data_IF_387339280367
#
_entry.id   IF_387339280367
#
_cell.length_a   1.000
_cell.length_b   1.000
_cell.length_c   1.000
_cell.angle_alpha   90.00
_cell.angle_beta   90.00
_cell.angle_gamma   90.00
#
_symmetry.space_group_name_H-M   'P 1'
#
loop_
_entity.id
_entity.type
_entity.pdbx_description
1 polymer ?
#
# COMPACT_ATOMS: atom_id res chain seq x y z
N UNK A 1 17.45 -14.49 1.51
CA UNK A 1 16.37 -14.49 2.64
C UNK A 1 15.40 -12.96 2.38
N UNK A 2 13.99 -13.21 1.43
CA UNK A 2 13.91 -12.28 0.75
C UNK A 2 13.08 -11.19 2.62
N UNK A 3 13.78 -9.99 2.16
CA UNK A 3 13.74 -8.96 3.60
C UNK A 3 12.11 -8.01 2.82
N UNK A 4 10.90 -8.57 3.73
CA UNK A 4 9.70 -7.66 3.15
C UNK A 4 8.96 -6.88 4.33
N UNK A 5 8.69 -5.76 3.88
CA UNK A 5 7.85 -4.90 4.93
C UNK A 5 6.57 -4.70 4.05
N UNK A 6 5.84 -4.65 5.03
CA UNK A 6 4.38 -4.50 5.16
C UNK A 6 3.34 -3.49 5.94
N UNK A 7 2.83 -2.73 5.59
CA UNK A 7 2.09 -1.70 6.63
C UNK A 7 0.87 -1.54 5.70
N UNK A 8 -0.39 -0.71 6.34
CA UNK A 8 -1.27 0.17 5.60
C UNK A 8 -1.84 1.33 5.94
N UNK A 9 -2.28 1.82 4.80
CA UNK A 9 -2.69 3.48 5.15
C UNK A 9 -4.32 3.31 4.45
N UNK A 10 -4.84 4.80 5.24
CA UNK A 10 -6.04 4.96 5.01
C UNK A 10 -6.19 5.81 4.23
N UNK A 11 -7.22 5.62 2.87
CA UNK A 11 -7.22 7.15 2.07
C UNK A 11 -8.96 7.65 1.92
N UNK A 12 -9.07 8.59 2.29
CA UNK A 12 -10.53 9.31 2.18
C UNK A 12 -10.33 10.61 3.72
N UNK A 13 -11.86 11.41 3.30
CA UNK A 13 -11.68 12.37 3.74
C UNK A 13 -11.97 12.37 5.39
N UNK A 14 -11.39 13.17 6.39
CA UNK A 14 -11.45 13.34 7.49
C UNK A 14 -12.75 13.03 7.92
N UNK A 15 -13.36 12.52 9.06
CA UNK A 15 -15.28 12.34 9.42
C UNK A 15 -15.36 13.50 9.97
N UNK A 16 -14.54 13.97 10.67
CA UNK A 16 -14.80 15.77 11.54
C UNK A 16 -15.17 16.49 9.91
N UNK A 17 -14.92 16.43 9.20
CA UNK A 17 -15.01 16.98 8.00
C UNK A 17 -16.51 16.96 7.25
N UNK A 18 -16.69 15.66 7.03
CA UNK A 18 -17.99 15.17 6.76
C UNK A 18 -19.75 15.80 7.06
N UNK A 19 -20.01 16.25 6.30
CA UNK A 19 -21.55 16.68 6.69
C UNK A 19 -22.12 16.00 7.55
N UNK A 20 -23.30 16.71 9.03
CA UNK A 20 -23.52 15.58 9.88
C UNK A 20 -24.03 14.67 9.61
N UNK A 21 -25.00 14.82 8.63
CA UNK A 21 -25.82 13.54 8.05
C UNK A 21 -24.71 12.57 7.56
N UNK A 22 -23.77 12.75 7.06
CA UNK A 22 -22.89 11.63 6.65
C UNK A 22 -21.59 11.02 7.27
N UNK A 23 -21.79 11.62 8.40
CA UNK A 23 -20.67 11.12 9.81
C UNK A 23 -20.67 9.63 10.25
N UNK A 24 -20.12 9.20 9.89
CA UNK A 24 -20.56 7.47 11.01
C UNK A 24 -20.68 7.68 12.80
N UNK A 25 -20.03 8.69 12.91
CA UNK A 25 -20.08 8.86 14.70
C UNK A 25 -19.73 7.82 15.27
N UNK A 26 -19.16 6.65 14.50
CA UNK A 26 -18.03 5.82 15.30
C UNK A 26 -16.50 6.69 15.20
N UNK A 27 -15.88 6.06 16.34
CA UNK A 27 -14.41 6.80 16.51
C UNK A 27 -13.44 6.43 15.76
N UNK A 28 -12.44 6.37 15.70
CA UNK A 28 -10.75 6.26 15.46
C UNK A 28 -10.69 7.19 14.09
N UNK A 29 -9.13 6.93 13.28
CA UNK A 29 -9.07 7.75 12.01
C UNK A 29 -9.44 7.07 11.00
N UNK A 30 -9.58 6.27 11.05
CA UNK A 30 -10.04 5.07 10.32
C UNK A 30 -11.68 5.10 9.67
N UNK A 31 -12.09 5.54 10.44
CA UNK A 31 -13.82 4.83 9.71
C UNK A 31 -14.12 6.15 8.71
N UNK A 32 -14.70 5.39 7.92
CA UNK A 32 -15.25 6.40 6.43
C UNK A 32 -13.87 6.57 5.58
N UNK A 33 -12.50 5.59 5.49
CA UNK A 33 -11.95 5.37 4.74
C UNK A 33 -11.78 4.15 3.88
N UNK A 34 -11.14 4.42 2.95
CA UNK A 34 -10.54 3.09 2.27
C UNK A 34 -9.22 2.79 2.74
N UNK A 35 -9.04 1.75 3.48
CA UNK A 35 -7.98 0.45 3.44
C UNK A 35 -7.05 0.64 2.14
N UNK A 36 -5.97 0.49 2.35
CA UNK A 36 -4.44 0.27 1.28
C UNK A 36 -3.63 -0.68 1.93
N UNK A 37 -3.59 -1.76 1.77
CA UNK A 37 -2.04 -2.58 2.01
C UNK A 37 -0.87 -2.27 1.06
N UNK A 38 -0.08 -2.37 1.39
CA UNK A 38 1.33 -2.27 0.53
C UNK A 38 2.62 -2.80 1.55
N UNK A 39 2.91 -3.90 -0.11
CA UNK A 39 4.20 -4.65 0.37
C UNK A 39 5.37 -4.17 -0.01
N UNK A 40 6.41 -3.73 0.60
CA UNK A 40 8.02 -4.12 0.05
C UNK A 40 9.00 -4.47 0.17
N UNK A 41 9.75 -5.26 -0.93
CA UNK A 41 10.86 -5.95 -0.54
C UNK A 41 12.15 -4.98 -0.42
N UNK A 42 12.53 -4.73 0.65
CA UNK A 42 13.80 -4.38 0.99
C UNK A 42 14.81 -4.31 -0.16
N UNK A 43 15.69 -5.54 -0.53
CA UNK A 43 16.69 -5.25 -1.54
C UNK A 43 16.45 -4.84 -2.78
N UNK A 44 15.21 -5.10 -3.45
CA UNK A 44 15.16 -4.89 -5.13
C UNK A 44 14.04 -3.04 -4.80
N UNK A 45 13.21 -3.43 -3.53
CA UNK A 45 12.78 -2.02 -3.96
C UNK A 45 11.24 -2.09 -4.81
N UNK A 46 11.11 -3.39 -5.33
CA UNK A 46 10.20 -3.88 -5.44
C UNK A 46 8.74 -3.43 -4.65
N UNK A 47 7.51 -2.72 -5.07
CA UNK A 47 6.55 -2.50 -4.22
C UNK A 47 5.04 -3.12 -5.52
N UNK A 48 4.54 -3.77 -4.32
CA UNK A 48 3.02 -4.40 -4.58
C UNK A 48 1.46 -3.53 -3.55
N UNK A 49 1.15 -2.91 -3.87
CA UNK A 49 -0.51 -2.36 -3.11
C UNK A 49 -1.44 -2.55 -3.79
N UNK A 50 -2.52 -2.72 -2.92
CA UNK A 50 -4.52 -2.64 -3.15
C UNK A 50 -4.81 -2.57 -2.40
N UNK A 51 -5.96 -2.07 -2.50
CA UNK A 51 -7.36 -1.36 -2.13
C UNK A 51 -7.44 -2.79 -1.25
N UNK A 52 -8.06 -2.84 -0.11
CA UNK A 52 -8.73 -3.93 0.62
C UNK A 52 -10.04 -3.39 1.09
N UNK A 53 -11.31 -3.84 1.34
CA UNK A 53 -12.38 -3.51 1.95
C UNK A 53 -12.55 -3.73 3.89
N UNK A 54 -10.95 -4.45 4.27
CA UNK A 54 -10.64 -4.15 5.72
C UNK A 54 -9.39 -4.72 5.59
N UNK A 55 -8.53 -4.36 7.25
CA UNK A 55 -7.33 -4.91 7.75
C UNK A 55 -7.96 -5.66 8.78
N UNK A 56 -8.58 -6.98 8.63
CA UNK A 56 -8.19 -8.16 9.36
C UNK A 56 -7.28 -8.99 8.99
N UNK A 57 -7.27 -9.86 9.67
CA UNK A 57 -6.09 -10.93 10.24
C UNK A 57 -6.28 -11.88 8.52
N UNK A 58 -7.53 -12.39 8.25
CA UNK A 58 -7.53 -12.91 6.66
C UNK A 58 -7.46 -12.00 5.92
N UNK A 59 -7.54 -11.04 6.10
CA UNK A 59 -7.21 -9.95 4.66
C UNK A 59 -5.67 -9.86 4.42
N UNK A 60 -5.12 -9.41 6.11
CA UNK A 60 -3.56 -9.23 5.96
C UNK A 60 -2.68 -10.38 5.08
N UNK A 61 -3.16 -11.62 5.79
CA UNK A 61 -2.48 -12.66 5.76
C UNK A 61 -2.51 -13.35 4.32
N UNK A 62 -3.92 -13.33 3.62
CA UNK A 62 -4.12 -13.44 2.49
C UNK A 62 -2.82 -12.82 1.46
N UNK A 63 -2.93 -11.18 1.89
CA UNK A 63 -2.19 -10.42 0.94
C UNK A 63 -0.33 -10.76 1.18
N UNK A 64 0.03 -11.16 2.35
CA UNK A 64 1.19 -11.84 3.05
C UNK A 64 0.97 -13.35 1.66
N UNK A 65 0.40 -14.21 2.25
CA UNK A 65 0.37 -15.17 1.04
C UNK A 65 0.72 -15.60 0.07
N UNK A 66 -0.32 -14.48 -0.89
CA UNK A 66 -0.55 -14.35 -2.28
C UNK A 66 0.89 -13.80 -2.99
N UNK A 67 1.06 -12.90 -2.39
CA UNK A 67 2.50 -11.75 -2.52
C UNK A 67 3.79 -12.10 -2.15
N UNK A 68 4.38 -12.59 -1.16
CA UNK A 68 5.35 -12.95 -0.38
C UNK A 68 5.96 -14.15 -0.33
N UNK A 69 6.59 -14.89 -1.20
CA UNK A 69 7.29 -15.88 -0.61
C UNK A 69 7.44 -16.51 0.90
N UNK A 70 6.88 -18.14 0.98
CA UNK A 70 7.31 -18.47 2.51
C UNK A 70 8.55 -18.50 2.79
N UNK A 71 8.52 -18.61 4.33
CA UNK A 71 9.79 -18.34 4.59
C UNK A 71 11.02 -17.10 5.11
N UNK A 72 9.85 -16.19 3.77
CA UNK A 72 10.48 -14.74 4.05
C UNK A 72 10.48 -14.03 5.13
N UNK A 73 11.25 -13.06 6.00
CA UNK A 73 11.36 -11.85 6.79
C UNK A 73 10.19 -10.70 6.67
N UNK A 74 9.35 -10.55 7.26
CA UNK A 74 8.47 -9.93 7.30
C UNK A 74 8.29 -8.46 8.53
N UNK A 75 8.82 -7.87 8.07
CA UNK A 75 8.49 -6.59 8.85
C UNK A 75 7.32 -5.70 8.75
N UNK A 76 6.54 -5.31 10.39
CA UNK A 76 5.09 -4.57 10.57
C UNK A 76 5.20 -3.73 11.27
N UNK A 77 4.15 -2.68 11.55
CA UNK A 77 3.62 -2.21 12.67
C UNK A 77 2.98 -3.04 13.68
N UNK A 78 2.81 -2.20 14.51
CA UNK A 78 1.93 -3.12 16.04
C UNK A 78 0.70 -3.21 15.62
N UNK A 79 -0.12 -3.40 14.34
CA UNK A 79 -1.40 -3.59 13.72
C UNK A 79 -1.80 -5.14 14.39
N UNK A 80 -2.57 -5.05 15.19
CA UNK A 80 -3.37 -6.79 15.58
C UNK A 80 -3.26 -7.98 14.52
N UNK A 81 -3.68 -7.20 13.22
CA UNK A 81 -4.06 -7.64 12.41
C UNK A 81 -2.62 -8.71 11.34
N UNK A 82 -1.32 -8.35 12.01
CA UNK A 82 -0.54 -9.16 12.10
C UNK A 82 0.12 -10.06 12.66
N UNK A 83 -0.68 -10.32 13.71
CA UNK A 83 -0.44 -11.51 14.71
C UNK A 83 -1.02 -12.70 14.00
N UNK A 84 0.79 -13.57 14.31
CA UNK A 84 0.05 -14.59 13.22
C UNK A 84 0.86 -14.99 11.73
N UNK A 85 1.35 -14.48 11.42
CA UNK A 85 2.14 -14.63 10.21
C UNK A 85 3.10 -15.61 10.60
N UNK A 86 3.75 -15.73 11.85
CA UNK A 86 4.91 -16.96 12.20
C UNK A 86 3.79 -18.02 12.18
N UNK A 87 2.67 -18.32 12.39
CA UNK A 87 2.07 -19.55 12.27
C UNK A 87 1.67 -20.13 10.79
N UNK A 88 1.83 -19.29 9.68
CA UNK A 88 1.58 -19.32 8.23
C UNK A 88 2.58 -19.38 7.61
N UNK A 89 4.21 -19.38 8.56
CA UNK A 89 5.26 -20.13 7.31
C UNK A 89 6.11 -18.68 7.00
N UNK A 90 5.58 -18.13 7.72
CA UNK A 90 6.96 -16.46 7.74
C UNK A 90 7.68 -16.09 9.50
N UNK A 91 8.44 -15.50 8.93
CA UNK A 91 9.01 -15.19 10.00
C UNK A 91 8.91 -13.42 10.01
N UNK A 92 8.35 -13.40 11.06
CA UNK A 92 7.74 -12.11 11.47
C UNK A 92 8.26 -11.51 12.52
N UNK A 93 8.76 -10.29 12.67
CA UNK A 93 8.78 -8.70 13.47
C UNK A 93 8.06 -7.78 13.29
N UNK A 94 7.81 -7.41 14.70
CA UNK A 94 7.19 -6.02 14.99
C UNK A 94 7.98 -4.67 15.19
N UNK A 95 7.49 -3.76 14.46
CA UNK A 95 8.12 -2.83 15.16
C UNK A 95 7.69 -1.44 15.81
N UNK A 96 7.81 -1.29 16.92
CA UNK A 96 7.28 -0.60 17.81
C UNK A 96 8.05 0.93 17.33
N UNK A 97 6.90 1.81 16.59
CA UNK A 97 6.98 2.88 16.08
C UNK A 97 6.82 4.04 17.96
N UNK A 98 6.42 3.54 18.78
CA UNK A 98 6.56 4.33 20.18
C UNK A 98 7.86 4.24 20.99
N UNK A 99 8.63 3.33 21.13
CA UNK A 99 9.57 3.70 21.76
C UNK A 99 10.93 3.56 20.89
N UNK A 100 10.98 4.45 20.00
CA UNK A 100 12.09 4.86 19.35
C UNK A 100 13.05 3.44 18.93
N UNK A 101 12.74 2.52 18.28
CA UNK A 101 13.56 1.46 17.85
C UNK A 101 14.88 1.98 17.51
N UNK A 102 15.88 2.51 18.30
CA UNK A 102 17.35 2.70 18.11
C UNK A 102 18.29 1.57 17.75
N UNK A 103 17.69 0.34 18.67
CA UNK A 103 18.72 -0.85 19.19
C UNK A 103 18.66 -1.81 18.40
N UNK A 104 17.45 -1.95 16.95
CA UNK A 104 17.73 -2.69 16.05
C UNK A 104 17.98 -2.36 14.44
N UNK A 105 19.17 -1.60 13.95
CA UNK A 105 18.84 -1.23 12.69
C UNK A 105 18.17 -2.10 11.46
N UNK A 106 18.71 -2.87 11.76
CA UNK A 106 17.63 -3.98 10.75
C UNK A 106 15.54 -4.09 10.56
N UNK A 107 15.63 -3.88 11.99
CA UNK A 107 13.62 -3.88 12.25
C UNK A 107 13.11 -2.63 12.37
N UNK A 108 12.83 -1.91 10.75
CA UNK A 108 11.88 -0.69 10.46
C UNK A 108 10.83 -1.16 9.20
N UNK A 109 10.29 -0.03 9.32
CA UNK A 109 9.26 0.10 8.23
C UNK A 109 9.36 1.18 7.07
N UNK A 110 10.53 1.93 7.19
CA UNK A 110 10.68 2.98 6.59
C UNK A 110 10.53 2.69 5.21
N UNK A 111 10.87 1.93 4.29
CA UNK A 111 10.55 1.71 3.30
C UNK A 111 9.11 2.02 2.44
N UNK A 112 8.38 1.08 3.48
CA UNK A 112 6.72 1.30 3.23
C UNK A 112 6.21 2.54 3.39
N UNK A 113 6.56 3.16 4.44
CA UNK A 113 6.57 4.56 4.77
C UNK A 113 6.56 5.33 3.95
N UNK A 114 7.81 5.51 2.98
CA UNK A 114 8.33 6.39 1.98
C UNK A 114 7.18 6.00 0.67
N UNK A 115 6.37 4.82 0.88
CA UNK A 115 5.31 4.41 -0.44
C UNK A 115 4.59 5.27 -0.36
N UNK A 116 3.77 5.28 0.87
CA UNK A 116 2.54 6.35 1.64
C UNK A 116 2.73 7.25 1.34
N UNK A 117 3.81 8.06 1.82
CA UNK A 117 4.54 9.40 1.67
C UNK A 117 4.55 9.75 0.34
N UNK A 118 5.15 8.89 -0.64
CA UNK A 118 4.66 9.17 -1.98
C UNK A 118 3.46 9.15 -2.80
N UNK A 119 2.35 8.19 -2.16
CA UNK A 119 1.13 8.35 -2.74
C UNK A 119 -0.06 9.55 -2.27
N UNK A 120 0.37 9.69 -1.06
CA UNK A 120 -0.48 11.06 0.04
C UNK A 120 0.11 12.40 -0.78
N UNK A 121 1.67 12.58 -1.33
CA UNK A 121 1.89 13.81 -1.84
C UNK A 121 1.04 13.70 -3.65
N UNK A 122 1.15 12.48 -4.30
CA UNK A 122 0.43 12.46 -5.09
C UNK A 122 -1.14 12.68 -5.06
N UNK A 123 -1.54 12.32 -4.17
CA UNK A 123 -3.28 12.61 -3.49
C UNK A 123 -3.57 14.10 -3.78
N UNK A 124 -2.38 15.07 -2.56
CA UNK A 124 -2.59 16.47 -2.23
C UNK A 124 -2.02 17.15 -3.91
N UNK A 125 -0.90 17.07 -4.50
CA UNK A 125 -0.08 18.18 -5.37
C UNK A 125 -1.00 17.53 -6.56
N UNK A 126 -0.99 16.58 -7.20
CA UNK A 126 -1.61 15.79 -8.83
C UNK A 126 -2.51 16.36 -8.98
N UNK A 127 -3.18 15.53 -8.20
CA UNK A 127 -4.84 15.14 -8.04
C UNK A 127 -5.96 15.69 -7.54
N UNK A 128 -5.58 16.22 -6.11
CA UNK A 128 -6.28 16.87 -5.45
C UNK A 128 -7.54 16.00 -4.90
N UNK A 129 -7.57 15.43 -5.54
CA UNK A 129 -9.37 14.19 -5.32
C UNK A 129 -8.98 12.94 -5.77
N UNK A 130 -8.96 11.50 -5.11
CA UNK A 130 -9.34 10.31 -5.81
C UNK A 130 -10.46 9.80 -5.08
N UNK A 131 -11.19 9.58 -5.89
CA UNK A 131 -12.36 8.92 -5.63
C UNK A 131 -12.33 7.13 -5.10
N UNK A 132 -12.75 6.80 -4.13
CA UNK A 132 -12.43 5.46 -4.08
C UNK A 132 -12.73 4.12 -4.93
N UNK A 133 -14.10 4.90 -5.55
CA UNK A 133 -14.37 3.75 -6.85
C UNK A 133 -13.26 3.52 -7.98
N UNK A 134 -12.28 4.64 -7.92
CA UNK A 134 -10.89 4.67 -9.06
C UNK A 134 -9.49 4.27 -8.05
N UNK A 135 -9.80 4.09 -6.99
CA UNK A 135 -8.37 4.91 -5.81
C UNK A 135 -7.31 3.60 -5.94
N UNK A 136 -8.11 1.93 -6.61
CA UNK A 136 -6.93 0.93 -6.97
C UNK A 136 -6.32 1.27 -8.34
N UNK A 137 -6.91 1.70 -9.51
CA UNK A 137 -6.39 2.74 -10.45
C UNK A 137 -5.10 3.39 -9.85
N UNK A 138 -4.67 4.50 -9.33
CA UNK A 138 -3.93 5.06 -8.35
C UNK A 138 -2.76 4.67 -8.39
N UNK A 139 -3.30 3.11 -6.98
CA UNK A 139 -2.33 2.81 -6.41
C UNK A 139 -1.50 1.95 -7.50
N UNK A 140 -2.32 1.24 -8.71
CA UNK A 140 -1.21 0.53 -9.10
C UNK A 140 -0.50 1.34 -10.21
N UNK A 141 -0.86 2.36 -10.30
CA UNK A 141 0.05 3.17 -11.14
C UNK A 141 1.22 3.89 -10.40
N UNK A 142 1.04 4.42 -8.84
CA UNK A 142 1.98 4.65 -8.13
C UNK A 142 2.74 3.53 -7.61
N UNK A 143 2.39 2.43 -7.51
CA UNK A 143 3.00 0.83 -7.52
C UNK A 143 4.35 0.76 -8.81
N UNK A 144 3.80 0.88 -10.12
CA UNK A 144 4.19 0.62 -11.57
C UNK A 144 5.25 2.08 -12.01
N UNK A 145 5.28 3.28 -10.99
CA UNK A 145 5.90 3.98 -10.94
C UNK A 145 7.27 4.12 -10.21
N UNK A 146 6.89 3.29 -9.35
CA UNK A 146 7.94 3.35 -7.84
C UNK A 146 8.77 2.05 -8.22
N UNK A 147 8.36 1.02 -9.22
CA UNK A 147 9.11 -0.06 -9.39
C UNK A 147 9.59 -0.11 -10.88
N UNK A 148 9.08 0.78 -11.91
CA UNK A 148 9.88 1.29 -13.20
C UNK A 148 11.03 2.76 -12.86
N UNK A 149 10.90 3.44 -11.29
CA UNK A 149 11.47 4.68 -11.21
C UNK A 149 12.25 4.48 -10.70
N UNK A 150 13.41 3.65 -10.43
CA UNK A 150 14.62 3.25 -9.73
C UNK A 150 15.41 3.81 -9.75
N UNK A 151 15.66 4.93 -11.17
CA UNK A 151 17.39 5.48 -12.00
C UNK A 151 17.68 4.58 -12.32
N UNK A 152 17.54 3.08 -12.42
CA UNK A 152 18.52 2.03 -12.63
C UNK A 152 17.77 1.85 -14.03
N UNK A 153 16.87 2.18 -14.23
CA UNK A 153 16.50 2.00 -15.79
C UNK A 153 16.05 3.24 -16.79
N UNK A 154 17.00 3.08 -17.84
CA UNK A 154 16.81 4.18 -18.57
C UNK A 154 15.19 4.78 -18.94
N UNK A 155 15.26 5.91 -19.41
CA UNK A 155 14.00 6.78 -19.41
C UNK A 155 13.12 6.00 -20.13
N UNK A 156 13.78 5.81 -21.79
CA UNK A 156 13.17 5.13 -22.95
C UNK A 156 12.80 4.25 -22.63
N UNK A 157 13.34 2.76 -21.81
CA UNK A 157 12.92 1.55 -21.42
C UNK A 157 11.85 1.78 -20.09
N UNK A 158 11.70 2.51 -19.20
CA UNK A 158 10.85 3.13 -18.72
C UNK A 158 9.12 3.33 -19.48
N UNK A 159 9.11 4.48 -20.69
CA UNK A 159 8.02 5.21 -21.54
C UNK A 159 7.85 4.11 -22.37
N UNK A 160 8.75 2.88 -22.84
CA UNK A 160 8.17 1.75 -23.78
C UNK A 160 7.50 0.62 -22.89
N UNK A 161 8.03 0.41 -21.35
CA UNK A 161 7.08 -0.42 -20.65
C UNK A 161 5.65 -0.14 -19.78
N UNK A 162 5.43 1.34 -20.33
CA UNK A 162 4.16 2.10 -19.63
C UNK A 162 3.51 1.97 -21.10
N UNK A 163 3.91 2.16 -22.28
CA UNK A 163 3.11 2.10 -23.16
C UNK A 163 2.84 0.02 -23.55
N UNK A 164 3.60 -0.09 -23.26
CA UNK A 164 3.53 -2.11 -23.51
C UNK A 164 1.93 -2.31 -22.61
N UNK A 165 1.91 -1.42 -21.33
CA UNK A 165 0.84 -1.89 -20.42
C UNK A 165 -0.34 -1.59 -20.81
N UNK A 166 -0.09 -0.30 -21.78
CA UNK A 166 -1.34 0.07 -22.08
C UNK A 166 -1.93 -0.52 -23.57
N UNK A 167 -1.66 -1.63 -23.97
CA UNK A 167 -2.20 -2.10 -25.00
C UNK A 167 -3.36 -3.16 -24.16
N UNK A 168 -4.32 -3.37 -25.36
CA UNK A 168 -5.93 -3.90 -24.84
C UNK A 168 -6.19 -3.17 -23.34
N UNK A 169 -5.61 -2.35 -22.75
CA UNK A 169 -6.61 -1.45 -21.65
C UNK A 169 -7.15 -0.45 -21.79
N UNK A 170 -7.62 0.01 -23.61
CA UNK A 170 -8.59 0.93 -23.66
C UNK A 170 -10.13 1.12 -23.22
N UNK A 171 -10.55 1.98 -22.18
CA UNK A 171 -11.57 2.35 -21.71
C UNK A 171 -12.36 3.17 -22.89
N UNK A 172 -13.55 2.42 -23.18
CA UNK A 172 -14.42 3.65 -23.82
C UNK A 172 -15.34 4.45 -22.98
N UNK A 173 -16.17 5.72 -23.91
CA UNK A 173 -16.64 6.29 -23.18
C UNK A 173 -18.23 5.38 -23.00
N UNK A 174 -18.50 4.31 -23.43
CA UNK A 174 -19.38 3.62 -23.81
C UNK A 174 -19.59 2.39 -22.47
N UNK A 175 -18.30 2.12 -21.97
CA UNK A 175 -17.86 1.20 -20.87
C UNK A 175 -17.88 2.26 -19.17
N UNK A 176 -17.98 3.27 -19.51
CA UNK A 176 -17.54 3.90 -18.32
C UNK A 176 -19.28 4.78 -17.92
N UNK A 177 -20.17 4.96 -18.70
CA UNK A 177 -21.60 5.03 -18.44
C UNK A 177 -22.91 4.14 -17.95
N UNK A 178 -22.03 2.76 -18.15
CA UNK A 178 -22.96 1.78 -17.40
C UNK A 178 -22.98 1.48 -16.00
#
# INVERSE_FOLDING_TARGET
QNIVEIDETYVGGKEKNKHGKKKLRAGRGAVGKQAVVGIRERNTGMVKASTVSDTTRETLHSMVSENVESGSLVYSDEHKGYIGLNLIGYVHNSVNHSAKEFVNEMAHTNGIESVWVVLKRGYNGVYHHMSVKHLGRYVDEFAFRLNQGNVKIHTMARIASMAKGMFGKRVTYKTLIK
#
